data_IF_036125932698
#
_entry.id   IF_036125932698
#
_cell.length_a   1.000
_cell.length_b   1.000
_cell.length_c   1.000
_cell.angle_alpha   90.00
_cell.angle_beta   90.00
_cell.angle_gamma   90.00
#
_symmetry.space_group_name_H-M   'P 1'
#
loop_
_entity.id
_entity.type
_entity.pdbx_description
1 polymer ?
#
# COMPACT_ATOMS: atom_id res chain seq x y z
N UNK A 1 -19.83 -15.26 -2.24
CA UNK A 1 -20.67 -13.97 -2.23
C UNK A 1 -20.97 -13.65 -0.76
N UNK A 2 -20.79 -11.83 -0.52
CA UNK A 2 -20.69 -11.74 1.02
C UNK A 2 -21.81 -11.49 0.67
N UNK A 3 -22.89 -11.78 1.94
CA UNK A 3 -24.54 -10.94 2.42
C UNK A 3 -24.22 -9.04 2.30
N UNK A 4 -25.09 -8.80 2.04
CA UNK A 4 -25.58 -6.84 2.20
C UNK A 4 -25.34 -6.95 4.05
N UNK A 5 -25.58 -7.61 4.47
CA UNK A 5 -25.33 -7.43 6.05
C UNK A 5 -23.81 -7.79 6.40
N UNK A 6 -23.18 -8.73 6.03
CA UNK A 6 -21.63 -8.30 6.27
C UNK A 6 -20.95 -7.07 6.26
N UNK A 7 -21.27 -6.62 4.66
CA UNK A 7 -21.16 -5.24 4.03
C UNK A 7 -21.23 -4.49 4.97
N UNK A 8 -22.73 -3.93 5.23
CA UNK A 8 -23.19 -3.01 6.30
C UNK A 8 -22.23 -2.85 7.27
N UNK A 9 -22.46 -4.29 8.05
CA UNK A 9 -21.43 -4.40 9.92
C UNK A 9 -19.73 -4.02 9.34
N UNK A 10 -19.54 -4.05 7.93
CA UNK A 10 -18.05 -3.40 7.75
C UNK A 10 -18.18 -2.00 7.81
N UNK A 11 -19.30 -1.31 7.46
CA UNK A 11 -18.91 0.14 6.69
C UNK A 11 -18.77 0.86 8.36
N UNK A 12 -18.56 0.14 9.02
CA UNK A 12 -18.08 0.80 10.66
C UNK A 12 -16.70 0.93 11.09
N UNK A 13 -16.02 -0.01 10.15
CA UNK A 13 -14.47 -0.23 10.25
C UNK A 13 -14.17 1.03 8.84
N UNK A 14 -14.81 0.70 7.75
CA UNK A 14 -14.25 0.83 6.21
C UNK A 14 -15.61 1.70 5.72
N UNK A 15 -15.54 3.04 6.44
CA UNK A 15 -16.78 3.58 6.22
C UNK A 15 -16.91 4.67 4.54
N UNK A 16 -16.30 3.77 3.77
CA UNK A 16 -16.03 4.25 1.76
C UNK A 16 -17.31 4.69 1.41
N UNK A 17 -17.75 5.81 0.76
CA UNK A 17 -18.59 6.32 0.42
C UNK A 17 -19.25 5.10 -0.70
N UNK A 18 -18.24 4.34 -1.39
CA UNK A 18 -18.87 3.72 -2.16
C UNK A 18 -18.89 1.87 -1.25
N UNK A 19 -20.28 1.67 -1.99
CA UNK A 19 -20.58 -0.21 -1.60
C UNK A 19 -19.40 -0.96 -1.31
N UNK A 20 -18.96 -0.75 -3.30
CA UNK A 20 -17.63 -1.46 -3.79
C UNK A 20 -16.61 -1.59 -2.93
N UNK A 21 -16.42 -0.36 -2.76
CA UNK A 21 -15.33 -0.11 -1.89
C UNK A 21 -14.94 -0.88 -0.53
N UNK A 22 -16.30 -0.76 0.15
CA UNK A 22 -16.34 -1.34 1.70
C UNK A 22 -16.69 -2.86 1.48
N UNK A 23 -16.80 -3.43 0.40
CA UNK A 23 -17.06 -4.56 -0.39
C UNK A 23 -16.02 -5.27 -0.30
N UNK A 24 -15.18 -4.41 -1.11
CA UNK A 24 -13.75 -4.97 -1.69
C UNK A 24 -12.41 -4.62 -0.47
N UNK A 25 -12.92 -3.74 0.56
CA UNK A 25 -11.86 -3.85 2.15
C UNK A 25 -11.86 -5.03 2.79
N UNK A 26 -13.18 -5.32 2.72
CA UNK A 26 -13.42 -6.62 3.36
C UNK A 26 -13.00 -7.98 3.05
N UNK A 27 -12.93 -8.19 1.40
CA UNK A 27 -11.91 -8.99 0.22
C UNK A 27 -11.09 -8.69 0.78
N UNK A 28 -10.14 -8.14 0.96
CA UNK A 28 -8.91 -7.15 1.08
C UNK A 28 -8.29 -8.21 2.50
N UNK A 29 -9.00 -7.81 3.36
CA UNK A 29 -8.85 -8.32 4.79
C UNK A 29 -9.16 -9.53 5.02
N UNK A 30 -9.76 -10.41 4.46
CA UNK A 30 -9.96 -11.84 4.28
C UNK A 30 -8.58 -12.24 3.62
N UNK A 31 -8.32 -11.87 2.19
CA UNK A 31 -7.21 -12.09 1.28
C UNK A 31 -5.65 -12.55 2.27
N UNK A 32 -5.77 -10.88 3.09
CA UNK A 32 -4.57 -11.08 3.97
C UNK A 32 -4.31 -12.06 4.96
N UNK A 33 -5.42 -12.18 5.40
CA UNK A 33 -5.67 -13.21 6.65
C UNK A 33 -5.47 -14.70 6.09
N UNK A 34 -5.75 -15.05 5.19
CA UNK A 34 -6.01 -16.79 4.27
C UNK A 34 -4.20 -16.26 3.95
N UNK A 35 -3.84 -15.63 3.34
CA UNK A 35 -2.46 -15.53 2.63
C UNK A 35 -1.77 -15.93 3.80
N UNK A 36 -1.55 -15.03 4.82
CA UNK A 36 -0.69 -15.35 6.17
C UNK A 36 -0.94 -15.92 7.14
N UNK A 37 -2.06 -17.07 7.28
CA UNK A 37 -2.13 -17.90 7.39
C UNK A 37 -1.82 -19.24 7.26
N UNK A 38 -1.25 -19.22 5.91
CA UNK A 38 -0.26 -20.02 4.92
C UNK A 38 1.07 -19.87 5.61
N UNK A 39 1.42 -21.19 6.07
CA UNK A 39 3.00 -21.32 6.37
C UNK A 39 3.87 -21.09 5.36
N UNK A 40 3.50 -21.79 4.51
CA UNK A 40 4.36 -21.15 2.96
C UNK A 40 4.34 -19.67 2.42
N UNK A 41 3.71 -19.51 2.51
CA UNK A 41 3.29 -18.50 1.97
C UNK A 41 3.67 -16.77 2.99
N UNK A 42 3.44 -16.63 4.18
CA UNK A 42 3.97 -16.34 5.31
C UNK A 42 5.50 -16.17 5.35
N UNK A 43 6.25 -17.39 4.92
CA UNK A 43 7.22 -17.34 5.36
C UNK A 43 7.92 -16.94 4.43
N UNK A 44 7.81 -16.94 2.91
CA UNK A 44 8.33 -16.08 1.82
C UNK A 44 7.76 -15.08 1.34
N UNK A 45 6.93 -14.36 1.62
CA UNK A 45 6.28 -13.16 1.07
C UNK A 45 6.09 -11.96 2.63
N UNK A 46 6.35 -10.42 2.45
CA UNK A 46 5.86 -9.62 3.07
C UNK A 46 5.31 -8.30 2.67
N UNK A 47 4.48 -7.94 3.20
CA UNK A 47 3.25 -7.15 3.08
C UNK A 47 3.60 -5.73 3.24
N UNK A 48 3.67 -4.63 1.79
CA UNK A 48 4.43 -3.52 1.54
C UNK A 48 2.74 -2.64 1.18
N UNK A 49 3.34 -1.48 0.61
CA UNK A 49 2.52 -0.97 -0.15
C UNK A 49 1.59 0.55 0.50
N UNK A 50 0.49 1.13 0.06
CA UNK A 50 -0.23 1.68 0.61
C UNK A 50 -1.45 1.39 1.63
N UNK A 51 -1.19 -0.22 1.27
CA UNK A 51 -2.85 -0.86 1.84
C UNK A 51 -2.02 -1.63 3.05
N UNK A 52 -0.37 -1.72 3.36
CA UNK A 52 -0.06 -2.37 4.19
C UNK A 52 0.23 -1.10 5.11
N UNK A 53 0.60 0.13 4.95
CA UNK A 53 0.73 1.09 5.51
C UNK A 53 -0.47 1.77 6.03
N UNK A 54 -2.22 1.60 5.75
CA UNK A 54 -2.98 2.52 6.04
C UNK A 54 -3.28 1.26 7.28
N UNK A 55 -3.42 -0.32 6.72
CA UNK A 55 -4.15 -0.93 7.95
C UNK A 55 -3.53 -1.21 8.91
N UNK A 56 -2.29 -1.32 8.90
CA UNK A 56 -1.51 -1.82 10.06
C UNK A 56 -0.81 -0.58 10.96
N UNK A 57 -0.89 0.46 10.41
CA UNK A 57 0.19 2.20 10.80
C UNK A 57 -0.80 3.24 11.37
N UNK A 58 -1.96 2.98 10.02
CA UNK A 58 -2.35 4.31 10.14
C UNK A 58 -4.26 4.16 10.24
N UNK A 59 -4.14 3.11 11.32
CA UNK A 59 -5.64 2.85 11.70
C UNK A 59 -5.82 4.55 12.64
N UNK A 60 -7.84 4.47 12.32
CA UNK A 60 -8.33 3.85 11.27
C UNK A 60 -8.28 4.81 10.23
N UNK A 61 -8.04 3.96 8.91
CA UNK A 61 -7.91 3.98 7.79
C UNK A 61 -8.10 5.31 6.84
N UNK A 62 -7.43 6.50 7.13
CA UNK A 62 -7.63 7.63 6.47
C UNK A 62 -7.88 8.04 4.97
N UNK A 63 -7.94 6.93 4.05
CA UNK A 63 -7.84 6.66 2.82
C UNK A 63 -8.30 5.53 2.15
N UNK A 64 -9.40 5.09 1.28
CA UNK A 64 -9.49 3.82 0.60
C UNK A 64 -7.95 3.16 -0.72
N UNK A 65 -7.70 2.37 -0.71
CA UNK A 65 -6.51 1.52 -0.61
C UNK A 65 -7.17 -0.50 -1.62
N UNK A 66 -6.61 -0.47 -2.88
CA UNK A 66 -7.69 -1.66 -3.45
C UNK A 66 -6.42 -2.63 -3.81
N UNK A 67 -5.57 -2.71 -3.69
CA UNK A 67 -4.25 -3.33 -4.03
C UNK A 67 -3.54 -4.38 -2.88
N UNK A 68 -3.08 -5.28 -2.76
CA UNK A 68 -2.37 -6.29 -1.95
C UNK A 68 -1.33 -6.34 -2.48
N UNK A 69 -0.05 -5.17 -2.61
CA UNK A 69 1.56 -5.33 -2.64
C UNK A 69 2.27 -6.34 -1.52
N UNK A 70 2.87 -7.32 -2.61
CA UNK A 70 3.83 -8.27 -1.47
C UNK A 70 5.02 -8.18 -2.21
N UNK A 71 5.91 -8.08 -1.07
CA UNK A 71 7.35 -9.16 -1.82
C UNK A 71 8.13 -10.24 -1.37
N UNK A 72 8.49 -11.06 -2.43
CA UNK A 72 8.99 -12.21 -2.19
C UNK A 72 10.20 -11.91 -1.19
N UNK A 73 10.53 -12.38 0.31
CA UNK A 73 11.49 -12.14 1.02
C UNK A 73 12.95 -12.62 0.72
N UNK A 74 13.03 -14.01 -0.32
CA UNK A 74 14.12 -14.30 -0.61
C UNK A 74 14.13 -14.99 -2.02
N UNK A 75 15.24 -14.64 -2.92
CA UNK A 75 15.28 -14.64 -4.33
C UNK A 75 15.12 -16.52 -4.53
N UNK A 76 14.10 -16.55 -5.62
CA UNK A 76 13.52 -17.93 -5.60
C UNK A 76 12.84 -18.31 -7.09
N UNK A 77 12.60 -19.11 -7.19
CA UNK A 77 11.83 -19.52 -8.15
C UNK A 77 10.44 -18.89 -7.69
N UNK A 78 9.30 -17.92 -8.43
CA UNK A 78 8.27 -17.21 -8.49
C UNK A 78 6.93 -18.63 -7.98
N UNK A 79 7.11 -19.41 -9.26
CA UNK A 79 6.33 -20.55 -9.59
C UNK A 79 5.49 -20.96 -8.68
N UNK A 80 6.28 -21.88 -7.06
CA UNK A 80 5.20 -22.14 -6.22
C UNK A 80 4.96 -21.29 -5.23
N UNK A 81 4.97 -20.11 -5.38
CA UNK A 81 4.45 -19.32 -4.92
C UNK A 81 2.77 -18.69 -5.29
N UNK A 82 3.03 -18.59 -6.38
CA UNK A 82 2.25 -17.97 -7.43
C UNK A 82 0.97 -19.00 -7.35
N UNK A 83 1.40 -20.51 -7.41
CA UNK A 83 0.59 -21.56 -7.37
C UNK A 83 -0.40 -21.83 -5.94
N UNK A 84 0.75 -21.41 -5.23
CA UNK A 84 0.08 -21.77 -2.92
C UNK A 84 -0.62 -20.45 -3.19
N UNK A 85 -0.59 -19.24 -3.64
CA UNK A 85 -1.75 -18.42 -3.80
C UNK A 85 -2.90 -18.40 -4.85
N UNK A 86 -2.48 -19.33 -5.55
CA UNK A 86 -4.04 -19.61 -6.12
C UNK A 86 -4.79 -20.63 -5.71
N UNK A 87 -4.30 -21.45 -4.60
CA UNK A 87 -5.04 -22.31 -4.00
C UNK A 87 -5.59 -21.73 -2.70
N UNK A 88 -4.96 -21.03 -1.84
CA UNK A 88 -5.26 -20.22 -0.90
C UNK A 88 -6.67 -19.08 -1.16
N UNK A 89 -6.21 -18.69 -2.09
CA UNK A 89 -7.46 -17.62 -2.78
C UNK A 89 -8.25 -18.01 -3.57
N UNK A 90 -8.71 -19.52 -3.89
CA UNK A 90 -9.49 -20.29 -4.72
C UNK A 90 -10.85 -19.27 -4.54
N UNK A 91 -10.77 -19.49 -3.33
CA UNK A 91 -12.23 -18.71 -2.67
C UNK A 91 -12.85 -17.61 -3.79
N UNK A 92 -12.18 -16.96 -4.73
CA UNK A 92 -11.95 -15.85 -5.20
C UNK A 92 -12.23 -16.23 -6.79
N UNK A 93 -13.43 -16.11 -7.46
CA UNK A 93 -13.64 -16.28 -9.07
C UNK A 93 -12.75 -15.07 -9.56
N UNK A 94 -12.82 -15.88 -10.91
CA UNK A 94 -12.24 -15.54 -12.14
C UNK A 94 -10.82 -14.68 -12.09
N UNK A 95 -10.01 -15.48 -11.64
CA UNK A 95 -8.43 -15.31 -11.95
C UNK A 95 -7.55 -15.52 -13.01
N UNK A 96 -7.56 -14.27 -13.10
CA UNK A 96 -6.28 -13.94 -14.28
C UNK A 96 -4.60 -13.94 -13.46
N UNK A 97 -3.73 -14.39 -14.44
CA UNK A 97 -2.27 -14.36 -13.49
C UNK A 97 -1.89 -13.48 -15.06
N UNK A 98 -0.66 -12.89 -14.31
CA UNK A 98 0.34 -12.37 -15.34
C UNK A 98 1.48 -12.22 -14.88
N UNK A 99 2.62 -13.13 -15.67
CA UNK A 99 4.50 -13.04 -15.07
C UNK A 99 4.81 -11.87 -15.97
N UNK A 100 5.34 -11.43 -14.92
CA UNK A 100 6.68 -9.98 -15.66
C UNK A 100 7.85 -10.34 -14.61
N UNK A 101 9.02 -10.36 -15.54
CA UNK A 101 10.18 -10.72 -14.70
C UNK A 101 10.32 -10.04 -13.41
N UNK A 102 10.06 -8.74 -12.94
CA UNK A 102 10.29 -8.45 -11.96
C UNK A 102 9.14 -8.68 -10.79
N UNK A 103 7.77 -8.33 -11.63
CA UNK A 103 6.45 -8.48 -10.70
C UNK A 103 5.52 -9.37 -11.02
N UNK A 104 5.09 -10.32 -10.33
CA UNK A 104 4.11 -11.20 -10.53
C UNK A 104 2.42 -10.76 -10.13
N UNK A 105 1.47 -10.88 -10.80
CA UNK A 105 0.27 -10.43 -10.40
C UNK A 105 -0.90 -11.32 -11.07
N UNK A 106 -1.34 -11.41 -9.51
CA UNK A 106 -3.11 -12.47 -9.60
C UNK A 106 -4.26 -11.63 -9.58
N UNK A 107 -5.00 -11.19 -10.37
CA UNK A 107 -5.60 -10.71 -10.72
C UNK A 107 -7.92 -11.33 -10.40
N UNK A 108 -7.93 -11.01 -9.39
CA UNK A 108 -9.54 -11.54 -9.42
C UNK A 108 -10.53 -10.08 -9.63
N UNK A 109 -11.90 -11.08 -10.13
CA UNK A 109 -12.89 -10.27 -10.65
C UNK A 109 -14.15 -10.82 -9.68
N UNK A 110 -14.17 -9.91 -9.03
CA UNK A 110 -16.09 -10.01 -8.27
C UNK A 110 -16.71 -9.24 -8.57
N UNK A 111 -18.08 -9.93 -8.46
CA UNK A 111 -19.36 -8.96 -9.20
C UNK A 111 -19.49 -8.27 -7.39
N UNK A 112 -20.11 -7.08 -7.44
CA UNK A 112 -20.29 -6.40 -6.05
C UNK A 112 -21.97 -6.85 -5.68
N UNK A 113 -22.18 -6.92 -4.56
CA UNK A 113 -23.68 -7.54 -3.93
C UNK A 113 -24.61 -6.28 -4.32
N UNK A 114 -23.99 -5.37 -3.49
CA UNK A 114 -25.23 -4.13 -3.45
C UNK A 114 -25.21 -2.86 -4.87
N UNK A 115 -26.33 -3.05 -4.89
CA UNK A 115 -26.48 -2.68 -6.71
C UNK A 115 -26.17 -0.68 -6.46
N UNK A 116 -25.79 -0.36 -7.33
CA UNK A 116 -25.46 -1.06 -9.00
C UNK A 116 -24.41 -1.81 -8.63
N UNK A 117 -24.71 -2.83 -9.52
CA UNK A 117 -23.47 -3.71 -9.79
C UNK A 117 -22.50 -3.64 -10.43
N UNK A 118 -21.45 -3.34 -9.61
CA UNK A 118 -19.81 -3.17 -10.33
C UNK A 118 -19.11 -4.68 -10.30
N UNK A 119 -18.14 -4.19 -11.26
CA UNK A 119 -17.51 -5.13 -11.45
C UNK A 119 -15.73 -5.23 -9.97
N UNK A 120 -15.81 -5.47 -9.17
CA UNK A 120 -14.97 -5.45 -7.82
C UNK A 120 -13.69 -6.31 -8.81
N UNK A 121 -12.28 -5.37 -8.84
CA UNK A 121 -10.61 -6.20 -9.30
C UNK A 121 -9.95 -6.26 -7.59
N UNK A 122 -9.81 -6.89 -7.41
CA UNK A 122 -8.51 -7.41 -6.59
C UNK A 122 -7.27 -7.44 -6.93
N UNK A 123 -6.54 -6.86 -7.18
CA UNK A 123 -4.93 -7.53 -7.34
C UNK A 123 -4.29 -7.71 -6.58
N UNK A 124 -3.27 -8.81 -6.14
CA UNK A 124 -2.65 -9.34 -5.85
C UNK A 124 -0.97 -9.54 -6.29
N UNK A 125 -0.22 -8.24 -5.64
CA UNK A 125 1.21 -8.10 -7.11
C UNK A 125 2.07 -8.61 -6.09
N UNK A 126 3.21 -9.10 -6.68
CA UNK A 126 4.50 -9.84 -5.97
C UNK A 126 5.26 -9.18 -6.30
N UNK A 127 6.50 -8.28 -5.72
CA UNK A 127 7.55 -7.97 -6.45
C UNK A 127 8.57 -8.87 -5.94
N UNK A 128 9.40 -9.17 -7.65
CA UNK A 128 10.64 -10.51 -7.48
C UNK A 128 11.90 -10.06 -7.48
N UNK A 129 11.97 -8.66 -6.99
CA UNK A 129 13.36 -7.95 -7.39
C UNK A 129 14.04 -7.32 -6.13
N UNK A 130 12.92 -6.72 -5.29
CA UNK A 130 13.96 -6.39 -4.32
C UNK A 130 13.56 -7.06 -3.27
N UNK A 131 14.00 -7.98 -3.17
CA UNK A 131 14.59 -8.82 -1.97
C UNK A 131 14.91 -8.61 -0.81
N UNK A 132 15.46 -7.29 -0.32
CA UNK A 132 16.09 -6.56 1.14
C UNK A 132 14.99 -6.10 1.78
N UNK A 133 15.61 -5.53 2.45
CA UNK A 133 14.75 -4.58 3.98
C UNK A 133 16.28 -3.86 4.54
N UNK A 134 15.82 -2.68 5.00
CA UNK A 134 16.77 -1.72 5.39
C UNK A 134 16.49 -1.91 7.73
N UNK A 135 15.85 -2.34 7.70
CA UNK A 135 15.48 -2.02 8.75
C UNK A 135 15.01 -3.65 9.37
N UNK A 136 14.63 -4.52 8.83
CA UNK A 136 14.09 -5.76 9.11
C UNK A 136 12.88 -5.75 8.89
N UNK A 137 12.39 -7.19 9.05
CA UNK A 137 11.09 -7.51 9.11
C UNK A 137 10.06 -7.34 10.54
N UNK A 138 9.02 -7.51 10.51
CA UNK A 138 8.21 -7.20 11.80
C UNK A 138 6.92 -7.81 11.22
N UNK A 139 6.26 -8.21 12.27
CA UNK A 139 4.99 -9.17 12.08
C UNK A 139 4.05 -8.19 13.30
N UNK A 140 2.88 -8.23 12.47
CA UNK A 140 1.86 -7.14 13.65
C UNK A 140 0.55 -8.24 12.96
N UNK A 141 0.29 -8.36 14.38
CA UNK A 141 -1.26 -9.45 14.59
C UNK A 141 -2.44 -8.22 13.39
N UNK A 142 -3.10 -9.33 12.67
CA UNK A 142 -4.60 -8.51 11.97
C UNK A 142 -5.59 -9.77 12.34
N UNK A 143 -6.81 -8.81 12.90
CA UNK A 143 -7.67 -9.71 13.04
C UNK A 143 -8.94 -8.87 12.06
N UNK A 144 -9.68 -9.84 11.77
CA UNK A 144 -11.01 -9.44 11.08
C UNK A 144 -12.42 -10.45 12.12
N UNK A 145 -13.10 -9.41 11.95
CA UNK A 145 -14.49 -9.94 12.59
C UNK A 145 -15.15 -9.59 12.19
N UNK A 146 -16.41 -10.24 11.30
CA UNK A 146 -17.34 -10.10 10.33
C UNK A 146 -17.98 -11.22 10.36
N UNK A 147 -19.56 -11.01 9.92
CA UNK A 147 -20.56 -12.14 10.08
C UNK A 147 -20.48 -12.93 8.79
N UNK A 148 -19.66 -12.44 7.59
CA UNK A 148 -19.44 -13.19 6.27
C UNK A 148 -17.77 -13.72 6.64
N UNK A 149 -17.16 -13.39 7.04
CA UNK A 149 -15.26 -13.92 7.63
C UNK A 149 -14.71 -13.74 8.73
N UNK A 150 -14.77 -14.11 9.57
CA UNK A 150 -13.73 -14.44 11.12
C UNK A 150 -12.27 -15.17 10.97
N UNK A 151 -11.38 -14.33 11.40
CA UNK A 151 -10.56 -14.98 11.36
C UNK A 151 -8.73 -14.18 11.79
N UNK A 152 -7.46 -14.45 12.11
CA UNK A 152 -6.51 -13.95 12.48
C UNK A 152 -5.22 -14.37 12.21
N UNK A 153 -4.03 -13.61 11.84
CA UNK A 153 -3.05 -13.80 11.34
C UNK A 153 -2.29 -13.03 12.05
N UNK A 154 -0.59 -13.25 11.97
CA UNK A 154 0.45 -11.92 11.95
C UNK A 154 1.26 -11.67 10.40
N UNK A 155 1.06 -10.56 10.18
CA UNK A 155 1.33 -10.27 8.78
C UNK A 155 2.77 -9.76 8.82
N UNK A 156 3.90 -10.73 8.10
CA UNK A 156 5.04 -10.09 8.07
C UNK A 156 4.92 -8.87 7.26
N UNK A 157 5.74 -7.85 7.76
CA UNK A 157 5.22 -6.49 6.65
C UNK A 157 7.09 -5.55 7.26
N UNK A 158 7.21 -4.52 6.37
CA UNK A 158 8.36 -3.43 7.07
C UNK A 158 7.67 -2.73 7.39
N UNK A 159 9.01 -2.05 8.53
CA UNK A 159 8.52 -1.11 9.62
C UNK A 159 8.15 -0.14 9.21
N UNK A 160 7.37 0.87 9.89
CA UNK A 160 6.84 1.89 9.47
C UNK A 160 7.20 3.16 8.95
N UNK A 161 8.57 3.44 9.25
CA UNK A 161 9.41 4.27 8.37
C UNK A 161 10.23 3.76 7.29
N UNK A 162 10.62 2.52 7.17
CA UNK A 162 10.78 1.75 5.80
C UNK A 162 9.51 1.92 4.69
N UNK A 163 8.43 2.17 5.30
CA UNK A 163 6.95 2.20 3.97
C UNK A 163 6.88 3.32 3.54
N UNK A 164 7.27 4.41 4.26
CA UNK A 164 7.89 6.17 4.33
C UNK A 164 8.83 6.25 3.30
N UNK A 165 9.97 5.29 3.46
CA UNK A 165 11.18 5.72 2.28
C UNK A 165 10.73 4.97 1.21
N UNK A 166 10.03 4.23 1.47
CA UNK A 166 9.55 3.42 -0.26
C UNK A 166 8.35 4.86 -0.65
N UNK A 167 7.80 5.23 -0.31
CA UNK A 167 6.64 6.03 -0.25
C UNK A 167 6.93 7.64 -0.79
N UNK A 168 8.89 8.13 -0.27
CA UNK A 168 9.32 9.22 -0.61
C UNK A 168 10.01 9.04 -1.84
N UNK A 169 10.41 7.95 -2.35
CA UNK A 169 10.72 7.35 -3.44
C UNK A 169 9.56 7.45 -4.57
N UNK A 170 8.29 6.62 -3.95
CA UNK A 170 7.33 6.79 -5.19
C UNK A 170 6.93 8.05 -5.42
N UNK A 171 6.90 8.97 -4.52
CA UNK A 171 6.42 10.56 -4.89
C UNK A 171 7.72 10.86 -5.64
N UNK A 172 8.75 10.55 -5.82
CA UNK A 172 9.85 11.10 -6.80
C UNK A 172 9.97 10.32 -8.05
N UNK A 173 9.28 9.28 -7.89
CA UNK A 173 9.51 8.20 -9.44
C UNK A 173 7.99 8.13 -9.72
N UNK A 174 6.80 8.68 -9.73
CA UNK A 174 5.74 8.60 -9.96
C UNK A 174 4.46 9.56 -9.97
N UNK A 175 3.57 10.24 -10.76
CA UNK A 175 2.97 11.53 -10.68
C UNK A 175 1.49 10.89 -9.39
N UNK A 176 1.80 10.45 -8.73
CA UNK A 176 0.55 10.07 -7.73
C UNK A 176 -0.01 10.91 -6.14
N UNK A 177 -0.46 11.74 -6.28
CA UNK A 177 -0.66 12.68 -4.88
C UNK A 177 -1.54 12.00 -3.75
N UNK A 178 -1.55 10.38 -4.01
CA UNK A 178 -1.70 9.35 -2.76
C UNK A 178 -0.14 9.34 -2.16
N UNK A 179 0.48 9.23 -2.97
CA UNK A 179 2.16 9.55 -1.74
C UNK A 179 2.66 10.54 -1.19
N UNK A 180 2.14 11.82 -1.92
CA UNK A 180 2.27 13.23 -0.60
C UNK A 180 1.01 12.96 0.44
N UNK A 181 -0.23 12.30 0.29
CA UNK A 181 -1.04 12.34 1.11
C UNK A 181 -0.12 11.47 2.12
N UNK A 182 -0.07 10.28 1.88
CA UNK A 182 0.32 8.93 2.48
C UNK A 182 1.44 9.54 3.32
N UNK A 183 2.65 10.12 3.16
CA UNK A 183 3.36 11.03 4.14
C UNK A 183 2.80 12.39 4.64
N UNK A 184 2.17 12.91 3.95
CA UNK A 184 1.99 13.79 5.69
C UNK A 184 0.92 13.48 6.02
N UNK A 185 -0.18 12.93 6.69
CA UNK A 185 -1.10 11.85 6.84
C UNK A 185 0.07 11.18 8.24
N UNK A 186 1.01 10.12 7.68
CA UNK A 186 1.68 10.14 8.83
C UNK A 186 2.64 10.52 9.80
N UNK A 187 3.09 11.87 9.16
CA UNK A 187 3.46 13.10 10.24
C UNK A 187 2.36 13.52 11.11
N UNK A 188 1.42 13.65 10.77
CA UNK A 188 0.33 14.42 11.14
C UNK A 188 -0.38 13.34 12.81
N UNK A 189 -0.07 12.23 12.21
CA UNK A 189 -0.60 10.76 13.48
C UNK A 189 0.33 10.44 14.29
N UNK A 190 1.62 9.92 13.72
CA UNK A 190 2.64 9.31 14.47
C UNK A 190 4.23 10.19 14.53
N UNK A 191 4.73 9.97 15.62
CA UNK A 191 5.93 10.20 15.93
C UNK A 191 6.68 9.37 14.72
N UNK A 192 7.55 10.14 13.71
CA UNK A 192 8.35 9.36 12.51
C UNK A 192 10.18 9.75 12.77
N UNK A 193 10.47 8.75 12.93
CA UNK A 193 12.14 8.72 12.97
C UNK A 193 12.33 9.41 11.74
N UNK A 194 12.61 10.59 11.34
CA UNK A 194 13.18 11.40 9.68
C UNK A 194 14.36 10.29 8.92
N UNK A 195 15.05 10.01 10.18
CA UNK A 195 16.68 9.74 9.42
C UNK A 195 16.10 8.04 9.35
N UNK A 196 15.73 7.29 9.48
CA UNK A 196 15.34 6.18 8.98
C UNK A 196 14.75 6.12 7.88
N UNK A 197 13.81 7.28 7.85
CA UNK A 197 13.09 7.51 6.62
C UNK A 197 13.92 7.41 5.44
N UNK A 198 15.03 8.99 5.60
CA UNK A 198 15.86 9.14 4.72
C UNK A 198 16.71 8.06 4.55
N UNK A 199 17.39 7.25 5.02
CA UNK A 199 18.39 6.08 4.99
C UNK A 199 17.23 4.84 4.15
N UNK A 200 16.19 4.74 4.37
CA UNK A 200 15.65 3.47 3.51
C UNK A 200 15.27 4.03 2.25
N UNK A 201 14.79 5.52 2.32
CA UNK A 201 14.56 5.95 1.07
C UNK A 201 15.87 5.94 -0.12
N UNK A 202 17.02 6.33 0.56
CA UNK A 202 18.78 6.63 0.25
C UNK A 202 18.54 4.94 -0.51
N UNK A 203 18.92 4.37 0.38
CA UNK A 203 18.71 2.72 -0.15
C UNK A 203 17.88 1.86 -0.96
N UNK A 204 16.61 2.33 -1.11
CA UNK A 204 15.61 2.17 -2.37
C UNK A 204 15.93 3.11 -3.64
N UNK A 205 16.13 4.11 -3.56
CA UNK A 205 16.64 4.62 -4.91
C UNK A 205 18.18 4.33 -5.24
N UNK A 206 19.13 4.14 -4.72
CA UNK A 206 20.33 3.37 -5.30
C UNK A 206 19.92 2.15 -5.81
N UNK A 207 19.22 1.37 -5.27
CA UNK A 207 18.97 0.01 -5.66
C UNK A 207 18.42 0.05 -7.26
N UNK A 208 17.82 1.26 -7.57
CA UNK A 208 17.09 1.04 -9.01
C UNK A 208 17.91 1.97 -9.10
N UNK A 209 18.51 3.48 -9.15
CA UNK A 209 19.37 4.28 -10.07
C UNK A 209 20.74 4.26 -9.59
N UNK A 210 21.50 4.44 -10.84
CA UNK A 210 23.02 4.40 -10.14
C UNK A 210 23.39 5.49 -9.04
N UNK A 211 22.49 6.20 -9.28
CA UNK A 211 22.34 7.88 -8.39
C UNK A 211 21.54 8.59 -8.22
N UNK A 212 20.99 8.57 -6.65
CA UNK A 212 19.62 8.89 -6.05
C UNK A 212 19.85 10.49 -6.90
N UNK A 213 18.31 10.75 -6.92
CA UNK A 213 18.36 12.02 -7.31
C UNK A 213 18.63 13.40 -6.22
N UNK A 214 19.49 14.22 -7.25
CA UNK A 214 20.02 15.33 -6.02
C UNK A 214 18.97 16.20 -5.44
N UNK A 215 18.87 16.53 -4.54
CA UNK A 215 17.89 17.89 -4.02
C UNK A 215 17.37 19.01 -4.90
N UNK A 216 18.22 18.94 -5.25
CA UNK A 216 17.74 20.58 -6.80
C UNK A 216 16.87 19.32 -7.81
N UNK A 217 17.05 18.01 -8.52
CA UNK A 217 16.40 16.99 -9.07
C UNK A 217 14.74 17.20 -8.31
N UNK A 218 15.35 16.65 -7.24
CA UNK A 218 13.63 16.50 -6.25
C UNK A 218 12.74 17.62 -6.43
N UNK A 219 13.29 18.73 -5.71
CA UNK A 219 12.45 20.33 -6.14
C UNK A 219 11.64 20.55 -7.25
N UNK A 220 12.80 20.64 -8.33
CA UNK A 220 12.17 20.99 -9.51
C UNK A 220 11.43 19.98 -9.85
N UNK A 221 11.56 18.48 -9.74
CA UNK A 221 10.21 17.65 -9.62
C UNK A 221 8.81 17.55 -9.36
N UNK A 222 9.13 18.19 -7.72
CA UNK A 222 7.62 18.67 -7.17
C UNK A 222 7.14 19.30 -7.43
N UNK A 223 8.14 20.59 -7.97
CA UNK A 223 7.59 22.11 -8.72
C UNK A 223 6.02 21.60 -10.08
N UNK A 224 6.91 20.75 -10.37
CA UNK A 224 6.26 20.38 -11.53
C UNK A 224 5.01 19.77 -11.57
N UNK A 225 5.10 18.63 -10.32
CA UNK A 225 4.14 17.93 -10.34
C UNK A 225 2.90 18.83 -9.06
N UNK A 226 3.25 19.93 -8.72
CA UNK A 226 2.15 20.60 -7.76
C UNK A 226 1.54 22.02 -8.93
N UNK A 227 1.71 22.02 -10.16
CA UNK A 227 1.32 22.66 -11.35
C UNK A 227 0.11 21.70 -11.38
N UNK A 228 0.24 20.09 -11.63
CA UNK A 228 -0.40 19.40 -12.52
C UNK A 228 -1.98 19.08 -11.33
N UNK A 229 -2.85 19.58 -12.52
CA UNK A 229 -4.23 18.85 -11.50
C UNK A 229 -4.63 17.73 -11.23
N UNK A 230 -3.72 16.53 -11.78
CA UNK A 230 -3.93 15.56 -11.28
C UNK A 230 -3.27 15.28 -10.86
N UNK A 231 -2.14 15.27 -10.42
CA UNK A 231 -1.50 15.10 -8.95
C UNK A 231 -1.99 15.77 -7.94
N UNK A 232 -2.55 16.84 -7.79
CA UNK A 232 -3.09 17.68 -6.62
C UNK A 232 -4.49 17.08 -6.22
N UNK A 233 -5.40 16.77 -7.53
CA UNK A 233 -6.93 16.56 -7.30
C UNK A 233 -7.04 14.60 -6.90
N UNK A 234 -5.62 13.73 -7.00
CA UNK A 234 -5.76 12.28 -7.24
C UNK A 234 -6.58 11.77 -5.88
N UNK A 235 -6.68 12.31 -4.57
CA UNK A 235 -7.34 11.94 -3.29
C UNK A 235 -8.52 11.82 -3.04
N UNK A 236 -9.23 12.79 -3.76
CA UNK A 236 -10.49 13.32 -3.44
C UNK A 236 -11.59 11.97 -3.48
N UNK A 237 -11.20 11.29 -4.52
CA UNK A 237 -12.22 10.35 -4.47
C UNK A 237 -12.06 8.74 -3.52
N UNK A 238 -10.74 8.96 -2.75
CA UNK A 238 -10.12 8.32 -1.64
C UNK A 238 -10.47 8.32 -0.54
N UNK A 239 -10.53 9.48 0.00
CA UNK A 239 -10.18 10.38 1.39
C UNK A 239 -11.48 8.95 2.40
N UNK A 240 -11.45 9.20 3.15
CA UNK A 240 -12.47 8.88 4.55
C UNK A 240 -13.66 10.41 4.92
N UNK A 241 -14.69 10.22 5.18
CA UNK A 241 -15.63 11.01 5.28
C UNK A 241 -15.07 11.36 6.45
N UNK A 242 -15.13 12.83 6.49
CA UNK A 242 -14.47 13.93 7.27
C UNK A 242 -12.51 14.10 7.30
N UNK A 243 -12.08 13.45 6.64
CA UNK A 243 -10.74 14.35 5.91
C UNK A 243 -10.72 14.66 4.97
N UNK A 244 -10.48 16.05 4.90
CA UNK A 244 -9.85 17.04 4.10
C UNK A 244 -8.23 16.65 4.10
N UNK A 245 -8.22 16.88 2.26
CA UNK A 245 -6.56 16.85 1.93
C UNK A 245 -6.36 18.55 1.26
N UNK A 246 -5.46 18.93 1.00
CA UNK A 246 -4.72 19.86 0.02
C UNK A 246 -3.71 19.65 -0.25
N UNK A 247 -2.79 19.41 -1.05
CA UNK A 247 -1.53 19.24 -1.83
C UNK A 247 -0.73 20.34 -1.08
N UNK A 248 -1.26 21.37 -1.74
CA UNK A 248 -0.31 22.80 -1.71
C UNK A 248 -0.35 23.24 0.18
N UNK A 249 -1.27 22.47 1.01
CA UNK A 249 -0.97 22.63 2.18
C UNK A 249 -0.02 21.76 3.26
N UNK A 250 0.01 20.70 2.35
CA UNK A 250 0.86 19.14 2.49
C UNK A 250 2.13 19.79 2.14
N UNK A 251 2.60 19.77 1.35
CA UNK A 251 3.49 20.03 0.68
C UNK A 251 5.07 20.56 0.95
N UNK A 252 4.80 21.93 1.72
CA UNK A 252 5.90 22.44 2.63
C UNK A 252 5.94 21.56 4.33
N UNK A 253 5.02 21.20 4.58
CA UNK A 253 5.64 19.92 5.61
C UNK A 253 6.58 18.56 5.13
N UNK A 254 5.98 18.27 3.75
CA UNK A 254 6.53 17.28 3.76
C UNK A 254 8.46 17.40 2.83
N UNK A 255 8.26 19.09 1.97
CA UNK A 255 9.41 19.50 2.16
C UNK A 255 10.43 20.02 3.30
N UNK A 256 10.38 20.31 4.15
CA UNK A 256 10.88 20.90 5.93
C UNK A 256 11.25 19.23 6.37
N UNK A 257 10.32 18.84 6.45
CA UNK A 257 10.70 16.98 7.20
C UNK A 257 11.51 16.40 6.64
N UNK A 258 11.56 16.19 5.05
CA UNK A 258 12.34 14.77 4.21
C UNK A 258 13.25 15.91 3.48
N UNK A 259 12.70 16.66 2.07
CA UNK A 259 12.96 16.76 1.27
C UNK A 259 14.43 18.02 1.62
N UNK A 260 14.31 18.86 2.17
CA UNK A 260 15.10 19.65 2.72
C UNK A 260 16.43 19.26 3.54
N UNK A 261 16.14 18.16 3.86
CA UNK A 261 17.10 17.53 4.88
C UNK A 261 18.08 16.15 4.00
N UNK A 262 17.95 16.18 2.32
CA UNK A 262 18.52 15.12 1.22
C UNK A 262 19.84 16.26 1.08
N UNK A 263 20.88 15.49 0.77
CA UNK A 263 22.06 15.06 0.68
C UNK A 263 22.16 16.18 -0.58
N UNK A 264 23.21 17.37 -0.54
CA UNK A 264 23.12 17.94 -1.79
C UNK A 264 22.56 19.29 -1.74
N UNK A 265 22.26 19.74 -0.77
CA UNK A 265 21.35 20.89 -0.44
C UNK A 265 23.14 22.43 -0.60
N UNK A 266 23.65 21.84 -0.16
CA UNK A 266 25.23 23.03 0.13
C UNK A 266 26.10 23.41 -1.55
N UNK A 267 25.73 22.58 -2.65
CA UNK A 267 26.36 22.57 -3.79
C UNK A 267 25.08 23.72 -4.96
#
# INVERSE_FOLDING_TARGET
MINRIAIQQWSEHAPWIDNAQIEQDLIICRALVSIFSDEFLASQLAFRGGTALHKLYLSPQPRYSEDIDLVQITPGPIKPIMYRLGEVLDWLPDRVTKQKRYNNTMLFRVESEIPPTVQIRLKVEINCFEHFNVLGLTKIPFKVENSWFTGEAELTTYHFEELLGTKLRALYQRKKGRDLFDLYIALQRKDVDVDKVLQCYKKYMEFVVDKAPSYKQFVNNMQEKMEDSEFTNDMQSLLRPGIAFNASDAYPLIYETFIDKMEGKRE
#
